data_IF_707016172942
#
_entry.id   IF_707016172942
#
_cell.length_a   1.000
_cell.length_b   1.000
_cell.length_c   1.000
_cell.angle_alpha   90.00
_cell.angle_beta   90.00
_cell.angle_gamma   90.00
#
_symmetry.space_group_name_H-M   'P 1'
#
loop_
_entity.id
_entity.type
_entity.pdbx_description
1 polymer ?
#
# COMPACT_ATOMS: atom_id res chain seq x y z
N UNK A 1 -15.51 19.40 11.41
CA UNK A 1 -14.55 18.11 11.25
C UNK A 1 -14.84 17.72 10.29
N UNK A 2 -13.42 17.51 8.89
CA UNK A 2 -14.18 16.52 7.78
C UNK A 2 -14.48 15.06 7.94
N UNK A 3 -13.44 14.46 9.10
CA UNK A 3 -13.58 13.31 9.04
C UNK A 3 -14.95 13.06 10.34
N UNK A 4 -15.40 12.29 9.41
CA UNK A 4 -16.91 11.40 10.28
C UNK A 4 -16.65 9.93 10.76
N UNK A 5 -15.27 9.08 10.05
CA UNK A 5 -15.02 7.91 10.10
C UNK A 5 -13.76 8.31 11.11
N UNK A 6 -13.50 7.25 11.75
CA UNK A 6 -12.15 6.71 12.33
C UNK A 6 -10.93 6.17 11.29
N UNK A 7 -9.69 6.72 11.60
CA UNK A 7 -8.72 5.67 11.12
C UNK A 7 -9.48 3.99 11.56
N UNK A 8 -8.55 3.47 10.74
CA UNK A 8 -8.42 1.78 10.92
C UNK A 8 -7.47 1.41 9.90
N UNK A 9 -7.29 0.12 10.27
CA UNK A 9 -6.52 -0.75 9.10
C UNK A 9 -7.81 -1.61 8.08
N UNK A 10 -7.78 -0.93 6.81
CA UNK A 10 -8.68 -1.33 5.72
C UNK A 10 -9.61 -0.06 5.77
N UNK A 11 -8.90 0.97 5.83
CA UNK A 11 -9.57 2.21 5.45
C UNK A 11 -8.89 3.51 4.74
N UNK A 12 -9.61 4.05 3.40
CA UNK A 12 -8.71 4.80 2.71
C UNK A 12 -7.92 6.54 3.21
N UNK A 13 -7.26 7.06 3.68
CA UNK A 13 -7.00 7.99 3.40
C UNK A 13 -6.71 9.02 2.37
N UNK A 14 -7.31 10.13 2.47
CA UNK A 14 -7.38 10.92 1.19
C UNK A 14 -6.46 12.10 1.34
N UNK A 15 -5.42 12.46 0.46
CA UNK A 15 -4.69 13.78 0.71
C UNK A 15 -5.79 14.62 0.33
N UNK A 16 -5.71 16.09 1.38
CA UNK A 16 -6.24 17.07 0.77
C UNK A 16 -5.57 18.24 -0.40
N UNK A 17 -6.80 18.22 -1.15
CA UNK A 17 -6.16 19.06 -2.11
C UNK A 17 -5.11 19.70 -2.51
N UNK A 18 -4.90 20.76 -1.47
CA UNK A 18 -4.07 21.53 -1.14
C UNK A 18 -2.38 21.21 -0.28
N UNK A 19 -2.41 19.43 -0.32
CA UNK A 19 -1.39 19.12 0.56
C UNK A 19 -0.13 19.23 0.03
N UNK A 20 1.01 20.17 0.67
CA UNK A 20 2.31 21.01 -0.04
C UNK A 20 3.19 19.80 -0.06
N UNK A 21 2.91 17.79 0.91
CA UNK A 21 3.77 17.34 0.88
C UNK A 21 3.84 16.55 -1.01
N UNK A 22 5.12 16.64 -1.58
CA UNK A 22 4.90 16.43 -2.65
C UNK A 22 4.98 14.30 -2.96
N UNK A 23 5.15 13.97 -1.83
CA UNK A 23 5.12 12.60 -1.96
C UNK A 23 3.82 12.30 -1.47
N UNK A 24 2.60 13.12 -0.83
CA UNK A 24 1.42 12.87 -0.65
C UNK A 24 0.18 13.57 -1.48
N UNK A 25 0.82 14.69 -2.39
CA UNK A 25 0.11 15.42 -2.88
C UNK A 25 -0.56 14.16 -3.60
N UNK A 26 -2.13 15.05 -3.94
CA UNK A 26 -3.47 14.33 -4.35
C UNK A 26 -2.94 12.58 -4.36
N UNK A 27 -2.57 12.10 -3.29
CA UNK A 27 -2.52 10.52 -2.95
C UNK A 27 -3.63 10.14 -2.55
N UNK A 28 -4.01 8.71 -2.59
CA UNK A 28 -5.01 7.67 -1.99
C UNK A 28 -4.42 6.77 -0.88
N UNK A 29 -4.05 6.44 -0.27
CA UNK A 29 -3.10 6.11 0.93
C UNK A 29 -4.21 4.07 1.69
N UNK A 30 -4.04 3.13 1.50
CA UNK A 30 -4.53 2.20 1.85
C UNK A 30 -3.82 1.88 3.14
N UNK A 31 -4.29 2.26 4.66
CA UNK A 31 -3.91 2.03 5.62
C UNK A 31 -3.98 0.66 5.88
N UNK A 32 -3.05 -0.28 6.32
CA UNK A 32 -2.78 -1.50 6.37
C UNK A 32 -2.82 -1.98 7.34
N UNK A 33 -1.87 -1.18 8.49
CA UNK A 33 -1.99 -1.35 10.05
C UNK A 33 -2.49 -0.06 10.80
N UNK A 34 -2.74 0.03 11.74
CA UNK A 34 -3.87 1.15 13.14
C UNK A 34 -3.36 0.55 14.18
N UNK A 35 -2.69 1.22 14.73
CA UNK A 35 -2.57 0.95 16.51
C UNK A 35 -2.41 2.09 17.12
N UNK A 36 -2.11 2.23 18.88
CA UNK A 36 -1.85 2.86 19.48
C UNK A 36 -0.32 3.42 19.34
N UNK A 37 0.48 2.61 18.84
CA UNK A 37 1.83 2.57 18.60
C UNK A 37 2.47 3.51 16.82
N UNK A 38 1.39 3.52 16.27
CA UNK A 38 1.39 4.08 14.99
C UNK A 38 0.66 3.48 13.84
N UNK A 39 0.69 3.58 12.49
CA UNK A 39 -0.46 3.98 11.51
C UNK A 39 0.91 3.23 10.37
N UNK A 40 0.38 2.62 9.41
CA UNK A 40 0.96 1.84 8.35
C UNK A 40 0.10 1.69 7.20
N UNK A 41 0.51 2.72 5.69
CA UNK A 41 -0.24 2.72 4.67
C UNK A 41 0.42 2.61 3.22
N UNK A 42 0.03 2.28 1.99
CA UNK A 42 0.94 2.14 1.17
C UNK A 42 -0.64 3.22 0.16
N UNK A 43 0.48 4.24 -0.81
CA UNK A 43 -0.14 5.02 -1.49
C UNK A 43 -0.55 4.09 -2.96
N UNK A 44 -1.73 4.16 -3.07
CA UNK A 44 -2.05 3.54 -4.18
C UNK A 44 -2.41 4.21 -5.90
N UNK A 45 -2.31 5.28 -5.76
CA UNK A 45 -2.08 5.82 -6.84
C UNK A 45 -1.09 6.50 -7.63
N UNK A 46 -0.09 6.55 -7.13
CA UNK A 46 1.64 6.74 -7.72
C UNK A 46 1.77 5.76 -8.10
N UNK A 47 2.59 5.86 -9.45
CA UNK A 47 2.93 4.50 -9.82
C UNK A 47 4.09 4.76 -10.51
N UNK A 48 5.27 4.43 -10.22
CA UNK A 48 6.51 4.49 -10.18
C UNK A 48 7.02 4.21 -11.33
N UNK A 49 8.55 4.55 -11.79
CA UNK A 49 8.75 4.41 -13.41
C UNK A 49 9.59 3.29 -13.23
N UNK A 50 9.86 2.14 -12.22
CA UNK A 50 10.07 0.97 -12.19
C UNK A 50 9.01 -0.19 -12.50
N UNK A 51 9.62 -1.32 -12.92
CA UNK A 51 8.56 -2.58 -13.35
C UNK A 51 9.20 -3.68 -12.56
N UNK A 52 8.42 -4.69 -12.16
CA UNK A 52 8.60 -5.60 -11.02
C UNK A 52 9.85 -5.97 -11.63
N UNK A 53 10.17 -6.45 -13.01
CA UNK A 53 10.94 -7.09 -13.02
C UNK A 53 12.87 -5.77 -13.57
N UNK A 54 12.30 -5.03 -13.39
CA UNK A 54 13.72 -4.00 -12.91
C UNK A 54 14.12 -4.26 -10.99
N UNK A 55 13.33 -4.39 -10.30
CA UNK A 55 13.77 -4.77 -8.99
C UNK A 55 13.92 -5.99 -8.51
N UNK A 56 13.58 -6.94 -9.54
CA UNK A 56 13.32 -8.58 -9.34
C UNK A 56 14.02 -8.98 -10.50
N UNK A 57 15.50 -9.83 -10.46
CA UNK A 57 16.11 -10.68 -11.82
C UNK A 57 15.88 -11.46 -11.89
N UNK A 58 14.82 -12.46 -11.08
CA UNK A 58 14.50 -13.45 -11.51
C UNK A 58 13.11 -13.54 -12.33
N UNK A 59 12.72 -12.63 -12.18
CA UNK A 59 10.80 -11.83 -12.38
C UNK A 59 11.29 -10.86 -13.48
N UNK A 60 12.66 -11.19 -14.22
CA UNK A 60 13.16 -10.00 -15.18
C UNK A 60 11.92 -9.81 -16.28
N UNK A 61 10.93 -10.52 -16.75
CA UNK A 61 10.19 -10.24 -17.92
C UNK A 61 9.18 -10.21 -17.40
N UNK A 62 9.00 -9.48 -16.05
CA UNK A 62 7.75 -9.03 -15.46
C UNK A 62 7.35 -7.51 -15.56
N UNK A 63 6.54 -7.40 -16.46
CA UNK A 63 5.54 -5.96 -16.69
C UNK A 63 4.86 -5.15 -15.81
N UNK A 64 4.63 -5.87 -14.25
CA UNK A 64 3.72 -5.67 -13.21
C UNK A 64 5.12 -4.01 -13.23
N UNK A 65 3.88 -3.28 -12.87
CA UNK A 65 4.46 -2.19 -12.81
C UNK A 65 4.48 -2.06 -10.80
N UNK A 66 5.22 -1.30 -10.33
CA UNK A 66 5.90 -0.76 -9.26
C UNK A 66 5.49 0.14 -8.58
N UNK A 67 4.83 0.67 -7.55
CA UNK A 67 3.74 1.85 -6.96
C UNK A 67 4.95 2.32 -6.29
N UNK A 68 4.45 3.83 -5.93
CA UNK A 68 5.59 4.20 -4.88
C UNK A 68 4.34 4.46 -3.44
N UNK A 69 4.91 3.46 -2.66
CA UNK A 69 4.01 3.25 -1.60
C UNK A 69 4.49 4.19 0.03
N UNK A 70 5.36 5.06 -0.27
CA UNK A 70 5.44 6.21 0.56
C UNK A 70 7.15 6.31 0.61
N UNK A 71 7.41 7.20 1.40
CA UNK A 71 8.44 7.46 1.52
C UNK A 71 9.65 7.30 2.56
N UNK A 72 8.85 5.68 2.97
CA UNK A 72 9.46 5.13 4.45
C UNK A 72 10.41 3.98 3.80
N UNK A 73 11.89 3.78 4.02
CA UNK A 73 12.40 2.39 3.23
C UNK A 73 11.84 1.85 2.05
N UNK A 74 12.06 2.92 0.99
CA UNK A 74 11.68 2.63 -0.61
C UNK A 74 12.57 1.91 -1.18
N UNK A 75 13.93 1.03 -0.41
CA UNK A 75 14.42 0.27 -0.61
C UNK A 75 13.70 -1.31 -0.60
N UNK A 76 12.70 -1.80 -0.06
CA UNK A 76 11.85 -2.70 0.70
C UNK A 76 10.96 -3.06 -0.31
N UNK A 77 10.63 -4.10 -0.95
CA UNK A 77 9.26 -4.22 -1.54
C UNK A 77 8.09 -5.05 -0.88
N UNK A 78 7.04 -4.42 -0.87
CA UNK A 78 5.43 -4.72 -0.40
C UNK A 78 4.91 -5.18 -1.64
N UNK A 79 3.52 -5.98 -1.02
CA UNK A 79 2.85 -5.83 -1.92
C UNK A 79 1.07 -6.80 -1.55
N UNK A 80 0.56 -5.94 -1.90
CA UNK A 80 -1.10 -6.41 -1.62
C UNK A 80 -1.72 -7.28 -2.73
N UNK A 81 -2.75 -8.25 -1.88
CA UNK A 81 -3.48 -9.18 -3.32
C UNK A 81 -4.89 -9.41 -3.02
N UNK A 82 -5.57 -10.23 -3.75
CA UNK A 82 -6.85 -10.83 -3.99
C UNK A 82 -6.74 -12.17 -4.04
N UNK A 83 -5.53 -12.93 -3.83
CA UNK A 83 -5.84 -14.31 -3.93
C UNK A 83 -5.34 -15.18 -2.87
N UNK A 84 -6.08 -14.97 -1.89
CA UNK A 84 -5.68 -15.40 -0.48
C UNK A 84 -5.50 -17.49 -0.63
N UNK A 85 -6.13 -18.15 -1.46
CA UNK A 85 -6.04 -19.11 -2.30
C UNK A 85 -4.95 -19.88 -2.70
N UNK A 86 -3.93 -18.66 -3.51
CA UNK A 86 -3.09 -18.92 -3.75
C UNK A 86 -1.61 -18.43 -3.39
N UNK A 87 -1.64 -17.45 -2.56
CA UNK A 87 -0.58 -16.74 -1.75
C UNK A 87 -0.88 -17.44 -0.11
N UNK A 88 -0.28 -18.14 0.54
CA UNK A 88 -0.39 -18.59 2.00
C UNK A 88 0.05 -17.07 3.04
N UNK A 89 0.04 -17.09 4.18
CA UNK A 89 0.05 -16.29 5.28
C UNK A 89 0.22 -14.73 5.09
N UNK A 90 -0.67 -14.16 3.96
CA UNK A 90 -1.06 -12.98 3.69
C UNK A 90 -2.08 -12.22 4.97
N UNK A 91 -2.20 -11.40 5.35
CA UNK A 91 -2.88 -10.42 6.32
C UNK A 91 -4.26 -9.91 5.83
N UNK A 92 -5.46 -10.58 6.15
CA UNK A 92 -6.84 -9.82 5.44
C UNK A 92 -6.70 -8.38 6.21
N UNK A 93 -6.58 -7.06 5.07
CA UNK A 93 -6.79 -5.78 5.62
C UNK A 93 -8.05 -5.47 5.51
N UNK A 94 -8.84 -5.51 4.22
CA UNK A 94 -10.04 -5.11 4.12
C UNK A 94 -10.96 -6.43 2.74
N UNK A 95 -11.65 -6.43 2.87
CA UNK A 95 -12.62 -7.60 2.00
C UNK A 95 -12.14 -8.35 1.14
N UNK A 96 -11.37 -8.94 0.82
CA UNK A 96 -10.86 -9.88 0.14
C UNK A 96 -9.28 -9.38 -0.19
N UNK A 97 -8.82 -8.17 0.37
CA UNK A 97 -7.52 -7.48 0.14
C UNK A 97 -6.73 -8.38 1.13
N UNK A 98 -5.71 -8.51 0.92
CA UNK A 98 -4.68 -8.86 1.62
C UNK A 98 -3.18 -8.13 1.72
N UNK A 99 -2.58 -8.07 3.04
CA UNK A 99 -1.56 -7.51 2.52
C UNK A 99 -0.06 -8.43 3.19
N UNK A 100 1.01 -8.44 2.51
CA UNK A 100 1.97 -9.58 2.49
C UNK A 100 1.62 -10.65 2.22
N UNK A 101 2.26 -11.61 2.50
CA UNK A 101 1.99 -13.08 2.61
C UNK A 101 3.61 -13.58 2.02
N UNK A 102 3.51 -15.04 1.45
CA UNK A 102 5.08 -16.04 0.95
C UNK A 102 5.47 -15.50 -0.28
N UNK A 103 6.25 -14.78 0.08
CA UNK A 103 7.24 -14.07 -1.12
C UNK A 103 7.63 -15.14 -2.42
N UNK A 104 8.06 -16.00 -1.72
CA UNK A 104 8.77 -17.04 -3.01
C UNK A 104 7.50 -17.96 -3.42
N UNK A 105 5.95 -17.75 -2.71
CA UNK A 105 4.91 -18.49 -4.09
C UNK A 105 4.74 -17.12 -5.15
N UNK A 106 4.48 -15.93 -4.21
CA UNK A 106 4.52 -14.87 -5.45
C UNK A 106 5.26 -14.95 -6.46
N UNK A 107 6.74 -14.90 -5.91
CA UNK A 107 7.69 -14.97 -7.22
C UNK A 107 7.71 -16.00 -8.15
N UNK A 108 7.09 -17.42 -7.75
CA UNK A 108 6.82 -18.59 -8.71
C UNK A 108 5.40 -18.21 -9.86
N UNK A 109 4.61 -17.48 -9.00
CA UNK A 109 3.29 -17.69 -9.68
C UNK A 109 2.98 -16.35 -10.41
N UNK A 110 4.43 -15.66 -10.34
CA UNK A 110 4.30 -14.51 -11.22
C UNK A 110 5.40 -15.26 -12.47
N UNK A 111 6.72 -16.07 -12.27
CA UNK A 111 7.19 -16.80 -13.14
C UNK A 111 6.40 -17.89 -13.92
N UNK A 112 5.18 -18.21 -13.28
CA UNK A 112 4.20 -19.60 -14.35
C UNK A 112 3.18 -18.71 -14.81
N UNK A 113 3.46 -17.19 -15.05
CA UNK A 113 1.72 -16.07 -15.49
C UNK A 113 0.65 -16.63 -15.05
N UNK A 114 0.62 -16.93 -13.42
CA UNK A 114 -0.45 -17.24 -12.65
C UNK A 114 -0.86 -16.26 -12.18
N UNK A 115 -0.06 -15.18 -11.70
CA UNK A 115 -0.59 -13.62 -11.22
C UNK A 115 -0.81 -12.60 -12.27
N UNK A 116 -1.80 -11.49 -12.39
CA UNK A 116 -1.77 -10.67 -13.32
C UNK A 116 -1.70 -9.06 -11.95
N UNK A 117 -1.63 -8.41 -12.82
CA UNK A 117 -1.66 -7.09 -12.05
C UNK A 117 -3.12 -6.32 -11.51
N UNK A 118 -3.87 -7.20 -12.36
CA UNK A 118 -5.17 -7.17 -11.25
C UNK A 118 -5.32 -7.67 -9.93
N UNK A 119 -4.85 -9.26 -10.10
CA UNK A 119 -4.82 -9.54 -8.58
C UNK A 119 -4.01 -9.19 -8.19
N UNK A 120 -2.63 -8.61 -7.87
CA UNK A 120 -1.30 -8.37 -7.10
C UNK A 120 -0.88 -6.99 -7.24
N UNK A 121 -0.70 -6.37 -6.37
CA UNK A 121 -0.19 -4.86 -6.95
C UNK A 121 1.12 -4.59 -5.83
N UNK A 122 2.35 -4.69 -6.03
CA UNK A 122 3.40 -4.17 -6.05
C UNK A 122 3.98 -2.81 -5.39
N UNK A 123 4.76 -2.38 -4.19
CA UNK A 123 5.06 -1.43 -3.56
C UNK A 123 6.56 -1.17 -3.49
N UNK A 124 7.11 -0.10 -3.68
CA UNK A 124 8.82 0.29 -3.22
C UNK A 124 8.29 1.17 -2.03
N UNK A 125 8.55 0.85 -0.90
CA UNK A 125 8.54 1.56 0.53
C UNK A 125 6.90 1.58 0.64
N UNK A 126 6.94 1.96 2.18
CA UNK A 126 5.38 2.46 2.78
C UNK A 126 5.79 4.05 3.13
N UNK A 127 4.11 4.11 3.49
CA UNK A 127 3.96 5.51 4.35
C UNK A 127 3.51 5.58 6.09
N UNK A 128 4.48 5.74 6.97
CA UNK A 128 4.47 5.32 8.38
C UNK A 128 3.91 6.70 8.78
N UNK A 129 3.25 6.44 10.00
CA UNK A 129 3.01 7.26 11.08
C UNK A 129 3.26 6.74 12.12
N UNK A 130 4.29 8.05 13.29
CA UNK A 130 4.29 7.33 14.53
C UNK A 130 2.88 7.64 15.57
N UNK A 131 3.17 7.29 16.48
CA UNK A 131 2.29 7.51 17.22
C UNK A 131 1.65 8.50 17.56
N UNK A 132 0.76 8.51 17.65
CA UNK A 132 -0.61 9.53 17.04
C UNK A 132 -0.37 11.00 16.57
N UNK A 133 0.39 10.89 15.24
CA UNK A 133 0.97 11.32 14.47
C UNK A 133 0.06 11.93 13.28
N UNK A 134 -0.66 10.57 13.10
CA UNK A 134 -2.01 10.27 12.02
C UNK A 134 -3.27 10.94 12.85
N UNK A 135 -3.23 10.81 14.16
CA UNK A 135 -4.25 11.63 14.74
C UNK A 135 -4.92 12.71 14.30
N UNK A 136 -3.42 13.72 15.06
CA UNK A 136 -3.06 14.56 14.86
C UNK A 136 -3.25 15.53 13.61
N UNK A 137 -2.65 14.17 12.21
CA UNK A 137 -2.85 15.21 11.23
C UNK A 137 -4.57 15.13 10.30
N UNK A 138 -5.32 13.67 10.75
CA UNK A 138 -6.84 13.54 10.85
C UNK A 138 -7.65 15.04 11.60
N UNK A 139 -6.95 15.80 12.81
CA UNK A 139 -7.28 16.60 13.47
C UNK A 139 -7.33 18.05 12.79
N UNK A 140 -6.10 17.99 12.29
CA UNK A 140 -5.07 19.44 11.26
C UNK A 140 -6.40 19.25 9.74
N UNK A 141 -6.76 18.07 9.54
CA UNK A 141 -7.87 18.06 8.06
C UNK A 141 -7.19 17.66 7.03
N UNK A 142 -6.06 17.16 7.55
CA UNK A 142 -4.71 16.87 6.56
C UNK A 142 -5.36 15.83 5.55
N UNK A 143 -6.20 14.85 5.75
CA UNK A 143 -6.20 13.87 5.85
C UNK A 143 -8.15 13.42 5.84
N UNK A 144 -8.41 13.03 5.08
CA UNK A 144 -10.23 12.65 4.69
C UNK A 144 -9.77 10.81 4.90
N UNK A 145 -10.32 10.12 5.83
CA UNK A 145 -10.62 9.33 5.65
C UNK A 145 -11.70 8.85 5.10
N UNK A 146 -11.87 7.86 4.45
CA UNK A 146 -12.95 7.14 3.41
C UNK A 146 -13.06 5.78 3.65
N UNK A 147 -14.26 5.51 3.86
CA UNK A 147 -14.89 4.16 3.58
C UNK A 147 -15.76 3.91 2.33
N UNK A 148 -15.12 2.99 1.58
CA UNK A 148 -15.37 2.02 0.19
C UNK A 148 -15.77 3.26 -0.74
#
# INVERSE_FOLDING_TARGET
>A
MLNSISAAAGRLLISEPFMMDPNFKRSVILLTEYSEEGAMGFVLNHQGELLLGDVLPDVSYSEIPVYEGGPVAKNTLHFIHRCPDKIPGGIEIWDNIFWGGDYEVVKQLITNYQLTENEIKFFAGYSGWTQGQLDDELVEDTWIVANR
#
